data_IF_972518067209
#
_entry.id   IF_972518067209
#
_cell.length_a   1.000
_cell.length_b   1.000
_cell.length_c   1.000
_cell.angle_alpha   90.00
_cell.angle_beta   90.00
_cell.angle_gamma   90.00
#
_symmetry.space_group_name_H-M   'P 1'
#
loop_
_entity.id
_entity.type
_entity.pdbx_description
1 polymer ?
#
# COMPACT_ATOMS: atom_id res chain seq x y z
N UNK A 1 -9.55 -35.99 -57.72
CA UNK A 1 -8.61 -35.30 -57.80
C UNK A 1 -8.78 -34.59 -59.52
N UNK A 2 -9.61 -33.81 -59.24
CA UNK A 2 -10.17 -33.18 -60.73
C UNK A 2 -9.34 -31.47 -60.75
N UNK A 3 -9.31 -31.02 -61.56
CA UNK A 3 -8.22 -29.69 -61.74
C UNK A 3 -9.49 -28.69 -62.87
N UNK A 4 -9.88 -27.83 -62.01
CA UNK A 4 -10.00 -25.96 -62.71
C UNK A 4 -11.12 -26.15 -64.33
N UNK A 5 -11.80 -25.06 -63.92
CA UNK A 5 -11.91 -24.43 -65.06
C UNK A 5 -12.94 -23.15 -64.78
N UNK A 6 -12.59 -21.94 -64.78
CA UNK A 6 -12.96 -20.52 -65.49
C UNK A 6 -13.63 -19.48 -63.94
N UNK A 7 -13.39 -18.72 -63.61
CA UNK A 7 -13.71 -17.08 -64.04
C UNK A 7 -15.29 -16.24 -64.14
N UNK A 8 -15.34 -15.24 -63.16
CA UNK A 8 -15.05 -13.98 -63.59
C UNK A 8 -14.96 -13.34 -62.90
N UNK A 9 -14.28 -12.02 -63.10
CA UNK A 9 -14.99 -10.39 -62.25
C UNK A 9 -15.72 -10.10 -62.08
N UNK A 10 -15.99 -9.14 -60.64
CA UNK A 10 -16.44 -8.23 -60.28
C UNK A 10 -17.40 -7.18 -61.35
N UNK A 11 -18.43 -6.85 -60.39
CA UNK A 11 -19.05 -5.17 -60.42
C UNK A 11 -19.78 -4.70 -59.28
N UNK A 12 -18.81 -3.29 -58.85
CA UNK A 12 -19.15 -2.43 -58.45
C UNK A 12 -20.46 -2.42 -58.05
N UNK A 13 -21.58 -1.27 -57.51
CA UNK A 13 -22.08 -0.37 -57.55
C UNK A 13 -23.76 -0.93 -57.98
N UNK A 14 -24.34 -0.86 -57.12
CA UNK A 14 -25.61 -0.35 -57.42
C UNK A 14 -26.77 0.21 -56.15
N UNK A 15 -27.31 1.73 -56.08
CA UNK A 15 -28.63 2.12 -54.97
C UNK A 15 -28.19 2.22 -53.60
N UNK A 16 -28.37 2.55 -52.53
CA UNK A 16 -28.99 3.89 -52.63
C UNK A 16 -30.90 3.05 -52.30
N UNK A 17 -31.01 3.82 -51.15
CA UNK A 17 -32.46 4.03 -50.43
C UNK A 17 -33.48 3.14 -50.07
N UNK A 18 -33.41 2.59 -49.26
CA UNK A 18 -34.67 2.46 -48.03
C UNK A 18 -34.25 2.89 -46.62
N UNK A 19 -35.01 4.10 -46.70
CA UNK A 19 -35.20 5.35 -45.41
C UNK A 19 -36.53 5.36 -45.28
N UNK A 20 -37.05 5.68 -43.52
CA UNK A 20 -38.29 5.27 -42.97
C UNK A 20 -38.61 3.66 -42.74
N UNK A 21 -38.75 3.93 -41.41
CA UNK A 21 -39.83 4.25 -40.89
C UNK A 21 -39.46 3.91 -39.27
N UNK A 22 -39.66 5.25 -38.20
CA UNK A 22 -39.54 4.89 -37.11
C UNK A 22 -40.62 4.87 -35.82
N UNK A 23 -40.32 4.15 -35.09
CA UNK A 23 -41.40 3.95 -33.57
C UNK A 23 -41.03 3.46 -32.29
N UNK A 24 -39.91 4.03 -31.47
CA UNK A 24 -40.66 4.49 -30.08
C UNK A 24 -41.17 2.89 -29.05
N UNK A 25 -40.05 2.42 -28.20
CA UNK A 25 -40.68 2.16 -27.13
C UNK A 25 -39.14 1.82 -26.76
N UNK A 26 -39.05 3.03 -25.18
CA UNK A 26 -37.98 2.97 -24.41
C UNK A 26 -38.90 2.10 -23.07
N UNK A 27 -37.62 1.90 -22.17
CA UNK A 27 -37.43 1.74 -20.79
C UNK A 27 -36.70 2.38 -20.67
N UNK A 28 -37.16 3.93 -19.51
CA UNK A 28 -36.04 4.19 -18.59
C UNK A 28 -35.16 3.24 -17.85
N UNK A 29 -34.06 3.41 -17.64
CA UNK A 29 -33.31 2.54 -16.60
C UNK A 29 -32.15 3.68 -16.04
N UNK A 30 -32.66 4.60 -15.08
CA UNK A 30 -31.84 4.53 -13.70
C UNK A 30 -30.52 5.15 -13.94
N UNK A 31 -30.16 6.77 -13.32
CA UNK A 31 -29.01 7.29 -13.24
C UNK A 31 -27.68 6.06 -12.56
N UNK A 32 -26.46 6.58 -13.13
CA UNK A 32 -25.46 6.30 -11.99
C UNK A 32 -25.10 7.62 -12.23
N UNK A 33 -24.79 8.66 -11.20
CA UNK A 33 -23.75 9.32 -10.99
C UNK A 33 -22.50 8.42 -10.16
N UNK A 34 -21.61 9.28 -10.71
CA UNK A 34 -20.18 9.54 -9.72
C UNK A 34 -19.31 8.48 -10.99
N UNK A 35 -18.21 8.45 -11.03
CA UNK A 35 -17.23 8.88 -10.54
C UNK A 35 -16.12 10.57 -11.19
N UNK A 36 -16.07 11.68 -9.86
CA UNK A 36 -15.13 12.27 -10.27
C UNK A 36 -13.78 11.92 -9.69
N UNK A 37 -12.91 10.83 -10.32
CA UNK A 37 -11.31 10.38 -9.83
C UNK A 37 -10.72 10.22 -11.27
N UNK A 38 -10.87 10.89 -12.21
CA UNK A 38 -10.20 10.83 -13.21
C UNK A 38 -8.87 12.13 -13.64
N UNK A 39 -9.31 12.96 -12.79
CA UNK A 39 -8.03 14.25 -12.83
C UNK A 39 -6.55 13.99 -11.72
N UNK A 40 -6.92 13.23 -11.01
CA UNK A 40 -5.65 13.00 -10.06
C UNK A 40 -4.67 11.95 -10.58
N UNK A 41 -4.90 11.10 -12.19
CA UNK A 41 -4.29 9.82 -12.50
C UNK A 41 -3.46 10.56 -13.13
N UNK A 42 -3.06 12.12 -13.91
CA UNK A 42 -3.02 12.80 -14.53
C UNK A 42 -1.71 13.25 -14.77
N UNK A 43 -1.25 13.96 -13.33
CA UNK A 43 -0.16 14.34 -12.65
C UNK A 43 0.71 13.36 -11.82
N UNK A 44 0.28 12.15 -11.79
CA UNK A 44 1.61 11.10 -10.73
C UNK A 44 1.71 10.53 -11.91
N UNK A 45 1.38 10.28 -13.11
CA UNK A 45 2.34 9.56 -14.09
C UNK A 45 3.24 9.80 -14.79
N UNK A 46 3.45 11.36 -14.78
CA UNK A 46 5.16 12.10 -14.90
C UNK A 46 5.56 11.60 -13.90
N UNK A 47 5.07 11.63 -12.72
CA UNK A 47 6.35 11.50 -11.58
C UNK A 47 6.75 10.29 -11.76
N UNK A 48 5.70 9.23 -11.99
CA UNK A 48 6.23 7.60 -11.56
C UNK A 48 7.46 7.53 -12.80
N UNK A 49 6.74 7.37 -14.05
CA UNK A 49 7.86 7.34 -14.99
C UNK A 49 9.52 8.03 -14.86
N UNK A 50 9.93 9.27 -14.15
CA UNK A 50 10.50 9.73 -13.79
C UNK A 50 10.99 8.72 -12.71
N UNK A 51 10.66 8.40 -11.76
CA UNK A 51 11.11 7.90 -10.63
C UNK A 51 11.84 6.17 -11.17
N UNK A 52 11.04 5.82 -12.04
CA UNK A 52 11.13 4.21 -12.60
C UNK A 52 12.34 4.33 -13.36
N UNK A 53 12.76 5.57 -14.18
CA UNK A 53 14.13 5.81 -14.89
C UNK A 53 14.91 5.91 -13.67
N UNK A 54 15.13 6.19 -12.52
CA UNK A 54 16.07 6.15 -11.81
C UNK A 54 16.30 4.78 -11.08
N UNK A 55 15.64 3.59 -11.49
CA UNK A 55 15.91 2.04 -11.05
C UNK A 55 17.05 1.65 -11.77
N UNK A 56 17.59 2.38 -13.61
CA UNK A 56 18.64 1.90 -14.06
C UNK A 56 19.75 2.63 -13.38
N UNK A 57 19.55 3.66 -12.22
CA UNK A 57 20.63 4.84 -12.36
C UNK A 57 22.00 3.87 -11.90
N UNK A 58 23.11 4.03 -12.40
CA UNK A 58 24.50 3.14 -11.91
C UNK A 58 24.57 3.64 -10.50
N UNK A 59 23.90 4.87 -9.62
CA UNK A 59 24.32 4.96 -8.12
C UNK A 59 23.65 4.29 -7.89
N UNK A 60 23.36 3.74 -6.95
CA UNK A 60 22.94 2.88 -5.66
C UNK A 60 21.76 3.53 -4.80
N UNK A 61 22.75 4.91 -4.76
CA UNK A 61 21.39 5.37 -3.51
C UNK A 61 20.59 6.18 -4.37
N UNK A 62 20.66 6.62 -5.44
CA UNK A 62 19.70 6.72 -6.43
C UNK A 62 18.07 5.77 -6.70
N UNK A 63 19.07 4.66 -6.93
CA UNK A 63 18.01 3.72 -6.92
C UNK A 63 17.23 2.66 -5.76
N UNK A 64 17.87 3.00 -4.64
CA UNK A 64 17.05 3.18 -3.27
C UNK A 64 15.96 4.00 -3.46
N UNK A 65 16.43 5.31 -3.83
CA UNK A 65 15.36 6.23 -3.11
C UNK A 65 14.30 6.31 -4.55
N UNK A 66 14.43 6.17 -5.16
CA UNK A 66 13.85 5.10 -6.47
C UNK A 66 12.37 4.22 -6.12
N UNK A 67 13.16 3.08 -5.01
CA UNK A 67 12.20 2.13 -4.90
C UNK A 67 11.43 2.50 -3.93
N UNK A 68 12.03 3.08 -2.85
CA UNK A 68 11.38 3.95 -2.12
C UNK A 68 10.68 4.89 -2.25
N UNK A 69 10.52 5.57 -3.44
CA UNK A 69 9.63 6.85 -3.20
C UNK A 69 8.06 5.44 -3.97
N UNK A 70 8.57 4.65 -4.93
CA UNK A 70 7.34 4.13 -5.88
C UNK A 70 6.57 2.97 -4.58
N UNK A 71 7.32 2.79 -3.64
CA UNK A 71 6.79 2.25 -2.37
C UNK A 71 5.91 2.59 -1.69
N UNK A 72 5.78 4.54 -1.88
CA UNK A 72 5.09 5.48 -1.06
C UNK A 72 3.83 6.05 -2.14
N UNK A 73 4.67 5.95 -3.55
CA UNK A 73 3.64 6.37 -4.24
C UNK A 73 2.44 5.35 -4.24
N UNK A 74 2.81 4.14 -3.88
CA UNK A 74 1.97 2.26 -3.75
C UNK A 74 1.52 1.98 -5.71
N UNK A 75 2.49 2.11 -6.80
CA UNK A 75 2.35 2.17 -8.11
C UNK A 75 2.27 0.78 -8.38
N UNK A 76 1.62 0.19 -7.66
CA UNK A 76 0.80 -1.59 -7.56
C UNK A 76 1.16 -1.90 -9.43
N UNK A 77 0.91 -1.26 -10.47
CA UNK A 77 1.28 -1.58 -12.08
C UNK A 77 2.66 -1.53 -12.28
N UNK A 78 3.34 -1.17 -11.33
CA UNK A 78 4.85 -1.03 -11.10
C UNK A 78 5.35 -2.44 -11.09
N UNK A 79 4.28 -3.37 -10.24
CA UNK A 79 4.84 -4.51 -9.79
C UNK A 79 5.99 -5.45 -10.32
N UNK A 80 5.76 -5.50 -11.31
CA UNK A 80 6.69 -6.74 -12.65
C UNK A 80 7.95 -6.18 -12.78
N UNK A 81 8.02 -5.19 -13.19
CA UNK A 81 8.71 -4.51 -13.35
C UNK A 81 9.77 -4.11 -12.38
N UNK A 82 9.28 -4.26 -11.02
CA UNK A 82 10.09 -3.81 -9.97
C UNK A 82 10.50 -5.10 -9.64
N UNK A 83 9.90 -6.21 -9.84
CA UNK A 83 10.56 -7.70 -9.92
C UNK A 83 11.60 -7.90 -10.27
N UNK A 84 11.60 -7.64 -11.51
CA UNK A 84 12.84 -7.64 -12.18
C UNK A 84 13.99 -6.96 -12.04
N UNK A 85 13.97 -5.61 -11.62
CA UNK A 85 15.02 -4.64 -10.87
C UNK A 85 15.67 -5.66 -9.61
N UNK A 86 14.29 -6.04 -8.48
CA UNK A 86 14.75 -6.91 -7.89
C UNK A 86 15.63 -8.16 -8.06
N UNK A 87 15.15 -9.02 -8.61
CA UNK A 87 16.01 -10.05 -9.26
C UNK A 87 17.36 -9.86 -9.84
N UNK A 88 18.12 -8.64 -10.25
CA UNK A 88 18.97 -8.37 -10.96
C UNK A 88 20.23 -7.62 -10.01
N UNK A 89 19.54 -7.09 -8.70
CA UNK A 89 19.78 -6.29 -8.04
C UNK A 89 20.78 -6.60 -7.21
N UNK A 90 22.10 -6.38 -6.75
CA UNK A 90 23.50 -6.77 -6.10
C UNK A 90 23.59 -5.94 -4.80
N UNK A 91 23.18 -4.56 -4.93
CA UNK A 91 23.69 -4.02 -3.19
C UNK A 91 22.75 -4.16 -2.76
N UNK A 92 22.81 -4.54 -1.32
CA UNK A 92 21.47 -5.35 -0.24
C UNK A 92 20.55 -4.18 0.71
N UNK A 93 21.17 -3.46 0.22
CA UNK A 93 20.33 -1.74 0.71
C UNK A 93 18.90 -1.30 -0.44
N UNK A 94 19.28 -1.77 -1.80
CA UNK A 94 18.37 -1.51 -2.82
C UNK A 94 17.93 -2.39 -2.77
N UNK A 95 18.32 -3.52 -2.48
CA UNK A 95 17.66 -4.82 -2.69
C UNK A 95 16.13 -5.08 -1.51
N UNK A 96 16.50 -4.71 -0.50
CA UNK A 96 15.38 -4.36 0.76
C UNK A 96 14.36 -3.40 0.42
N UNK A 97 14.62 -1.97 -0.02
CA UNK A 97 14.31 -0.72 -1.12
C UNK A 97 13.12 -1.77 -1.64
N UNK A 98 13.67 -2.74 -2.60
CA UNK A 98 12.68 -3.13 -3.72
C UNK A 98 11.62 -4.41 -3.10
N UNK A 99 12.23 -4.86 -2.09
CA UNK A 99 11.48 -5.84 -1.32
C UNK A 99 9.97 -5.02 -0.48
N UNK A 100 10.54 -3.65 -0.20
CA UNK A 100 9.36 -3.18 0.81
C UNK A 100 8.60 -2.62 -0.44
N UNK A 101 8.98 -2.27 -1.61
CA UNK A 101 8.31 -1.75 -2.81
C UNK A 101 7.35 -2.27 -3.38
N UNK A 102 7.82 -3.78 -3.25
CA UNK A 102 7.01 -4.95 -3.88
C UNK A 102 6.03 -5.23 -2.50
N UNK A 103 6.29 -4.99 -1.44
CA UNK A 103 5.21 -5.52 -0.42
C UNK A 103 4.26 -4.44 -0.35
N UNK A 104 4.66 -2.99 -0.61
CA UNK A 104 3.39 -2.08 -0.71
C UNK A 104 2.77 -1.92 -1.94
N UNK A 105 3.35 -2.91 -2.99
CA UNK A 105 2.43 -3.01 -3.84
C UNK A 105 1.48 -4.89 -4.38
N UNK A 106 1.67 -5.00 -2.44
CA UNK A 106 0.32 -6.26 -2.51
C UNK A 106 1.09 -7.38 -2.67
N UNK A 107 2.32 -7.95 -2.61
CA UNK A 107 3.25 -8.76 -2.96
C UNK A 107 3.83 -9.34 -1.40
N UNK A 108 3.19 -10.14 -0.58
CA UNK A 108 2.42 -9.69 0.63
C UNK A 108 4.14 -10.64 1.14
N UNK A 109 4.77 -11.99 0.78
CA UNK A 109 5.59 -12.72 0.80
C UNK A 109 6.80 -11.86 0.95
N UNK A 110 6.59 -10.40 0.24
CA UNK A 110 8.20 -9.65 0.11
C UNK A 110 8.65 -8.79 1.29
N UNK A 111 7.50 -8.65 2.40
CA UNK A 111 7.96 -8.60 3.95
C UNK A 111 8.63 -9.06 4.60
N UNK A 112 8.91 -10.39 4.17
CA UNK A 112 9.23 -11.26 5.03
C UNK A 112 11.19 -11.12 5.22
N UNK A 113 11.29 -10.50 3.95
CA UNK A 113 12.56 -9.74 3.60
C UNK A 113 12.78 -8.82 4.33
N UNK A 114 11.83 -7.69 4.82
CA UNK A 114 12.07 -6.61 5.72
C UNK A 114 12.12 -6.77 6.73
N UNK A 115 11.15 -8.18 7.28
CA UNK A 115 11.38 -8.55 8.63
C UNK A 115 12.66 -9.11 9.36
N UNK A 116 13.33 -10.08 8.17
CA UNK A 116 14.36 -10.84 8.52
C UNK A 116 15.92 -9.72 8.64
N UNK A 117 15.59 -8.52 7.93
CA UNK A 117 16.25 -7.67 7.75
C UNK A 117 16.69 -6.84 9.03
N UNK A 118 15.80 -7.29 10.24
CA UNK A 118 15.84 -6.61 11.50
C UNK A 118 17.31 -6.71 11.79
N UNK A 119 17.22 -8.19 12.19
CA UNK A 119 18.71 -8.63 12.62
C UNK A 119 19.74 -8.97 11.67
N UNK A 120 20.19 -7.61 10.69
CA UNK A 120 20.62 -7.56 10.38
C UNK A 120 21.91 -6.38 10.01
N UNK A 121 22.88 -5.69 9.22
CA UNK A 121 23.27 -4.65 9.32
C UNK A 121 22.14 -3.50 8.56
N UNK A 122 21.66 -3.80 8.03
CA UNK A 122 20.06 -3.05 7.60
C UNK A 122 19.04 -2.76 8.55
N UNK A 123 19.02 -3.15 9.71
CA UNK A 123 18.20 -3.17 10.88
C UNK A 123 17.50 -1.56 11.15
N UNK A 124 18.46 -0.97 10.62
CA UNK A 124 17.51 0.60 10.83
C UNK A 124 16.99 0.89 9.50
N UNK A 125 17.25 0.65 8.38
CA UNK A 125 16.61 1.01 7.21
C UNK A 125 15.05 -0.01 6.96
N UNK A 126 15.43 -1.10 7.80
CA UNK A 126 14.25 -2.29 8.22
C UNK A 126 12.88 -1.52 9.11
N UNK A 127 13.60 -0.98 9.86
CA UNK A 127 12.68 -0.61 11.17
C UNK A 127 12.36 0.89 10.90
N UNK A 128 12.77 1.46 9.66
CA UNK A 128 12.30 2.82 9.02
C UNK A 128 11.20 2.39 8.25
N UNK A 129 11.07 1.18 7.75
CA UNK A 129 10.01 0.97 6.36
C UNK A 129 8.48 0.28 7.56
N UNK A 130 9.37 -0.56 8.10
CA UNK A 130 8.37 -0.90 9.21
C UNK A 130 7.48 -0.23 10.24
N UNK A 131 8.08 0.85 10.80
CA UNK A 131 7.05 1.99 11.37
C UNK A 131 6.28 2.94 10.20
N UNK A 132 6.46 2.68 8.92
CA UNK A 132 5.75 3.46 7.70
C UNK A 132 4.39 2.69 7.57
N UNK A 133 4.36 1.39 8.60
CA UNK A 133 3.29 0.78 8.77
C UNK A 133 1.60 1.36 9.10
N UNK A 134 0.41 1.57 8.18
CA UNK A 134 -0.69 1.92 9.25
C UNK A 134 -1.59 0.86 9.84
N UNK A 135 -0.99 -0.17 9.76
CA UNK A 135 -1.69 -0.82 10.68
C UNK A 135 -0.41 -2.08 10.91
N UNK A 136 -0.28 -2.77 12.03
CA UNK A 136 0.10 -3.75 12.44
C UNK A 136 0.21 -5.08 12.54
N UNK A 137 -0.50 -5.52 11.93
CA UNK A 137 -1.22 -7.00 11.23
C UNK A 137 -0.56 -7.94 10.78
N UNK A 138 -0.14 -7.21 9.80
CA UNK A 138 1.24 -8.17 8.79
C UNK A 138 2.22 -8.83 10.13
N UNK A 139 2.42 -8.03 11.11
CA UNK A 139 3.64 -8.58 11.79
C UNK A 139 3.46 -9.47 12.74
N UNK A 140 1.98 -9.56 12.49
CA UNK A 140 1.95 -10.82 13.75
C UNK A 140 2.07 -11.65 13.60
N UNK A 141 2.00 -12.65 12.70
CA UNK A 141 2.65 -13.85 12.00
C UNK A 141 3.99 -14.21 11.87
N UNK A 142 4.74 -12.68 12.01
CA UNK A 142 6.15 -13.18 11.79
C UNK A 142 6.48 -13.11 13.69
N UNK A 143 5.89 -12.38 14.62
CA UNK A 143 6.61 -11.99 15.83
C UNK A 143 5.78 -13.31 16.25
N UNK A 144 5.39 -14.76 15.94
CA UNK A 144 4.74 -15.98 16.69
C UNK A 144 6.37 -16.73 15.42
N UNK A 145 6.77 -16.52 14.70
CA UNK A 145 7.62 -17.71 14.07
C UNK A 145 9.26 -17.02 13.86
N UNK A 146 9.38 -15.61 14.27
CA UNK A 146 10.93 -15.08 14.40
C UNK A 146 11.31 -15.37 15.65
N UNK A 147 12.47 -15.41 16.30
CA UNK A 147 12.96 -15.09 17.44
C UNK A 147 14.33 -14.47 17.58
N UNK A 148 14.64 -14.73 19.06
CA UNK A 148 16.23 -14.22 19.30
C UNK A 148 15.91 -12.14 18.96
N UNK A 149 16.77 -11.58 18.07
CA UNK A 149 16.90 -10.56 17.97
C UNK A 149 15.97 -9.95 17.11
N UNK A 150 15.19 -10.67 16.17
CA UNK A 150 14.24 -10.27 15.74
C UNK A 150 13.26 -9.99 16.01
N UNK A 151 13.16 -10.97 16.77
CA UNK A 151 11.73 -11.04 17.67
C UNK A 151 11.21 -9.84 18.63
N UNK A 152 12.32 -9.42 19.65
CA UNK A 152 13.02 -8.31 20.19
C UNK A 152 12.61 -6.94 19.24
N UNK A 153 12.99 -6.92 18.34
CA UNK A 153 12.95 -5.61 17.48
C UNK A 153 11.68 -5.47 17.04
N UNK A 154 10.74 -6.57 16.33
CA UNK A 154 9.40 -6.76 16.08
C UNK A 154 8.70 -6.15 17.26
N UNK A 155 8.83 -6.64 18.78
CA UNK A 155 7.89 -6.07 19.21
C UNK A 155 8.11 -4.43 19.98
N UNK A 156 9.61 -4.28 19.71
CA UNK A 156 10.00 -2.55 20.28
C UNK A 156 9.15 -1.82 18.82
N UNK A 157 8.82 -2.21 17.31
CA UNK A 157 7.96 -2.18 16.34
C UNK A 157 6.97 -2.01 16.77
N UNK A 158 6.07 -3.17 17.52
CA UNK A 158 4.47 -2.92 17.46
C UNK A 158 4.35 -2.16 18.48
N UNK A 159 5.07 -1.95 19.58
CA UNK A 159 5.05 -0.86 20.87
C UNK A 159 4.76 0.52 20.21
N UNK A 160 5.14 1.18 18.71
CA UNK A 160 5.17 2.59 18.20
C UNK A 160 4.52 2.17 17.79
N UNK A 161 3.95 1.59 16.81
CA UNK A 161 2.45 1.33 15.83
C UNK A 161 1.34 0.75 16.60
N UNK A 162 1.62 -0.17 16.97
CA UNK A 162 0.46 -1.29 17.55
C UNK A 162 -0.95 -0.28 18.17
N UNK A 163 -1.50 -0.81 18.43
CA UNK A 163 -3.06 -0.89 18.94
C UNK A 163 -3.37 -1.63 19.88
N UNK A 164 -4.88 -1.60 20.71
CA UNK A 164 -5.53 -2.21 22.04
C UNK A 164 -5.16 -3.95 21.32
N UNK A 165 -5.52 -4.35 20.21
CA UNK A 165 -5.59 -5.42 19.67
C UNK A 165 -4.07 -5.88 19.67
N UNK A 166 -3.16 -5.25 19.84
CA UNK A 166 -1.54 -5.43 19.69
C UNK A 166 -1.10 -6.05 21.05
N UNK A 167 -1.95 -5.42 21.93
CA UNK A 167 -1.67 -5.39 23.58
C UNK A 167 -1.93 -7.38 23.51
N UNK A 168 -3.14 -7.59 23.10
CA UNK A 168 -3.77 -8.86 23.43
C UNK A 168 -2.70 -9.70 22.40
N UNK A 169 -2.28 -9.69 21.51
CA UNK A 169 -1.22 -10.44 20.62
C UNK A 169 -0.12 -10.29 20.90
N UNK A 170 0.12 -9.51 21.90
CA UNK A 170 1.81 -9.36 22.03
C UNK A 170 1.88 -10.26 24.31
N UNK A 171 1.20 -10.53 24.82
CA UNK A 171 0.72 -10.59 25.73
C UNK A 171 1.23 -12.29 26.20
N UNK A 172 1.11 -12.33 25.05
CA UNK A 172 2.18 -14.28 25.58
C UNK A 172 3.31 -14.24 25.85
N UNK A 173 4.32 -13.00 25.28
CA UNK A 173 5.65 -13.16 25.10
C UNK A 173 6.39 -12.09 26.41
N UNK A 174 5.37 -11.64 27.49
CA UNK A 174 5.40 -11.44 28.79
C UNK A 174 6.25 -12.42 29.48
N UNK A 175 5.20 -13.84 29.22
CA UNK A 175 5.65 -14.86 30.15
C UNK A 175 6.82 -16.07 29.53
N UNK A 176 7.71 -15.27 28.14
CA UNK A 176 9.09 -15.72 27.57
C UNK A 176 9.71 -16.06 28.88
N UNK A 177 10.77 -17.11 28.34
CA UNK A 177 12.24 -17.45 28.80
C UNK A 177 13.02 -16.80 28.81
N UNK A 178 13.00 -15.51 27.56
CA UNK A 178 14.24 -14.57 26.99
C UNK A 178 13.89 -13.55 28.20
N UNK A 179 13.99 -12.95 28.85
CA UNK A 179 14.53 -11.75 29.64
C UNK A 179 13.88 -10.58 28.38
N UNK A 180 15.16 -11.10 27.53
CA UNK A 180 15.36 -9.49 26.31
C UNK A 180 13.68 -9.46 25.80
N UNK A 181 12.88 -10.82 25.40
CA UNK A 181 11.72 -10.69 24.98
C UNK A 181 10.65 -10.08 26.09
N UNK A 182 10.90 -10.84 27.46
CA UNK A 182 10.11 -10.29 28.17
C UNK A 182 9.84 -8.54 28.87
N UNK A 183 11.35 -8.04 28.69
CA UNK A 183 11.19 -6.90 29.35
C UNK A 183 10.67 -6.20 27.30
N UNK A 184 11.20 -6.31 26.06
CA UNK A 184 10.27 -6.14 24.87
C UNK A 184 8.92 -6.14 24.89
N UNK A 185 8.10 -7.11 25.48
CA UNK A 185 6.61 -6.88 25.41
C UNK A 185 6.23 -6.01 26.50
N UNK A 186 6.78 -6.11 27.42
CA UNK A 186 6.47 -4.90 28.68
C UNK A 186 6.55 -3.25 28.24
N UNK A 187 7.67 -3.18 27.28
CA UNK A 187 7.89 -1.66 26.95
C UNK A 187 6.47 -1.75 25.91
N UNK A 188 6.47 -2.48 25.13
CA UNK A 188 6.06 -2.61 24.11
C UNK A 188 4.15 -2.60 24.13
N UNK A 189 3.71 -3.22 25.01
CA UNK A 189 2.39 -3.05 26.31
C UNK A 189 2.31 -1.38 27.04
N UNK A 190 3.16 -1.52 27.37
CA UNK A 190 3.41 0.03 28.30
C UNK A 190 3.30 1.52 26.73
N UNK A 191 4.13 1.18 26.05
CA UNK A 191 3.89 2.10 25.19
C UNK A 191 2.91 2.26 24.30
N UNK A 192 2.02 1.23 24.14
CA UNK A 192 0.71 1.79 23.31
C UNK A 192 -0.24 2.01 24.28
N UNK A 193 -0.43 1.36 26.08
CA UNK A 193 -0.99 2.26 27.01
C UNK A 193 -0.93 3.45 26.98
N UNK A 194 0.19 4.08 27.08
CA UNK A 194 0.19 5.52 27.49
C UNK A 194 0.15 6.04 25.59
N UNK A 195 0.15 5.37 24.76
CA UNK A 195 -0.33 6.29 23.02
C UNK A 195 -2.14 6.35 23.00
N UNK A 196 -2.23 5.41 23.66
CA UNK A 196 -3.88 5.10 23.73
C UNK A 196 -4.66 5.98 24.61
N UNK A 197 -3.95 6.11 26.06
CA UNK A 197 -4.63 7.32 26.67
C UNK A 197 -4.40 8.59 26.64
N UNK A 198 -3.55 9.14 25.93
CA UNK A 198 -2.82 9.82 25.41
C UNK A 198 -3.74 10.22 24.05
N UNK A 199 -4.73 9.53 23.76
CA UNK A 199 -5.39 10.34 22.44
C UNK A 199 -6.80 10.18 23.09
N UNK A 200 -7.35 11.58 23.55
CA UNK A 200 -8.98 12.21 23.90
C UNK A 200 -9.58 12.13 22.79
N UNK A 201 -10.79 11.85 22.87
CA UNK A 201 -11.70 12.17 21.71
C UNK A 201 -11.94 13.61 21.81
N UNK A 202 -11.17 14.21 21.11
CA UNK A 202 -12.13 15.91 20.96
C UNK A 202 -13.31 15.79 20.06
N UNK A 203 -14.25 15.41 21.17
CA UNK A 203 -15.49 16.21 20.68
C UNK A 203 -16.25 16.33 22.14
N UNK A 204 -15.77 17.38 22.53
CA UNK A 204 -16.26 18.24 23.25
C UNK A 204 -17.10 19.59 22.49
N UNK A 205 -18.41 18.85 22.29
CA UNK A 205 -19.55 19.77 21.72
C UNK A 205 -19.52 20.62 22.86
N UNK A 206 -19.13 22.04 22.33
CA UNK A 206 -19.63 23.19 23.42
C UNK A 206 -20.89 23.79 23.66
N UNK A 207 -21.75 24.35 23.97
CA UNK A 207 -22.84 24.49 23.96
C UNK A 207 -22.82 25.70 23.81
N UNK A 208 -23.54 25.76 22.86
CA UNK A 208 -23.36 27.66 21.85
C UNK A 208 -24.34 28.31 23.37
N UNK A 209 -23.72 28.97 24.22
CA UNK A 209 -24.38 29.65 25.17
C UNK A 209 -25.54 30.82 24.49
N UNK A 210 -26.44 30.55 24.01
CA UNK A 210 -27.65 31.62 23.48
C UNK A 210 -27.55 32.52 24.25
N UNK A 211 -26.67 33.92 24.10
CA UNK A 211 -27.35 35.23 25.02
C UNK A 211 -28.50 35.67 24.55
N UNK A 212 -29.45 35.41 25.46
CA UNK A 212 -30.89 36.18 25.85
C UNK A 212 -30.50 37.38 25.71
N UNK A 213 -31.00 38.13 24.80
CA UNK A 213 -31.06 39.66 24.69
C UNK A 213 -32.20 39.87 25.86
N UNK A 214 -32.05 40.59 26.39
CA UNK A 214 -32.43 41.64 27.82
C UNK A 214 -33.00 42.88 26.63
N UNK A 215 -34.74 42.61 26.53
CA UNK A 215 -34.88 44.52 25.94
C UNK A 215 -35.88 45.10 27.65
N UNK A 216 -35.31 45.94 27.72
CA UNK A 216 -36.18 46.40 28.63
C UNK A 216 -36.75 48.10 27.92
N UNK A 217 -37.78 48.36 28.46
CA UNK A 217 -38.52 49.63 27.53
C UNK A 217 -37.60 50.99 27.92
#
# INVERSE_FOLDING_TARGET
MSIKIFQKHGRALLCSLILLLAAVCAPLLVRAQTDANQDAAIDNSGSVADVVKQLSSADPLKRQHAAEELARLEAADQRRLVEGYRLQEKNQRVRLALDWALYRFGKKESLFAVVSALDSSRSDQAQSYLLTLDNPEPLYFFLEHMNGNTQVKLLDILGKIGNQETIARIKPFQESFDPKIVKAAKNATSAIEQRVAETPSNTTTRPRQVGNGESSP
#
